data_IF_194855406118
#
_entry.id   IF_194855406118
#
_cell.length_a   1.000
_cell.length_b   1.000
_cell.length_c   1.000
_cell.angle_alpha   90.00
_cell.angle_beta   90.00
_cell.angle_gamma   90.00
#
_symmetry.space_group_name_H-M   'P 1'
#
loop_
_entity.id
_entity.type
_entity.pdbx_description
1 polymer ?
#
# COMPACT_ATOMS: atom_id res chain seq x y z
N UNK A 1 -23.26 3.84 -10.02
CA UNK A 1 -22.01 4.94 -9.87
C UNK A 1 -20.86 3.86 -9.97
N UNK A 2 -20.31 2.72 -9.35
CA UNK A 2 -18.91 2.08 -9.50
C UNK A 2 -18.53 1.91 -11.04
N UNK A 3 -19.67 1.32 -12.13
CA UNK A 3 -19.44 0.76 -13.22
C UNK A 3 -19.03 2.39 -13.98
N UNK A 4 -19.57 3.48 -13.90
CA UNK A 4 -19.30 4.69 -14.15
C UNK A 4 -18.19 5.05 -14.17
N UNK A 5 -17.90 5.28 -13.07
CA UNK A 5 -15.99 5.11 -12.62
C UNK A 5 -15.49 4.63 -13.18
N UNK A 6 -15.35 3.27 -13.37
CA UNK A 6 -14.76 2.33 -13.53
C UNK A 6 -14.12 2.77 -14.90
N UNK A 7 -15.76 2.86 -15.90
CA UNK A 7 -15.56 3.46 -17.74
C UNK A 7 -14.65 4.75 -17.72
N UNK A 8 -14.85 5.46 -16.40
CA UNK A 8 -14.34 7.20 -16.99
C UNK A 8 -12.74 6.91 -16.65
N UNK A 9 -12.37 6.03 -15.73
CA UNK A 9 -10.75 5.76 -15.53
C UNK A 9 -10.23 5.20 -16.54
N UNK A 10 -11.10 4.21 -17.41
CA UNK A 10 -10.43 3.55 -18.26
C UNK A 10 -10.04 4.10 -19.63
N UNK A 11 -10.92 5.60 -19.76
CA UNK A 11 -10.61 6.45 -20.96
C UNK A 11 -9.44 7.48 -20.70
N UNK A 12 -9.14 7.60 -19.14
CA UNK A 12 -7.88 8.62 -18.98
C UNK A 12 -6.93 7.69 -19.44
N UNK A 13 -6.12 8.91 -20.12
CA UNK A 13 -4.82 9.31 -20.76
C UNK A 13 -3.46 8.58 -19.41
N UNK A 14 -2.68 7.37 -19.72
CA UNK A 14 -2.24 6.87 -18.48
C UNK A 14 -1.24 8.26 -18.03
N UNK A 15 -0.65 8.59 -17.21
CA UNK A 15 -0.13 9.50 -17.13
C UNK A 15 1.58 9.04 -17.16
N UNK A 16 2.47 9.70 -17.73
CA UNK A 16 3.65 9.26 -17.97
C UNK A 16 4.14 8.51 -16.66
N UNK A 17 4.65 7.62 -16.16
CA UNK A 17 5.28 6.80 -14.70
C UNK A 17 6.34 6.62 -14.49
N UNK A 18 7.19 7.33 -13.11
CA UNK A 18 8.58 7.66 -13.18
C UNK A 18 9.20 6.27 -12.82
N UNK A 19 10.29 5.81 -13.47
CA UNK A 19 10.92 4.73 -12.93
C UNK A 19 10.53 4.14 -11.97
N UNK A 20 10.88 5.40 -10.78
CA UNK A 20 10.35 4.91 -9.13
C UNK A 20 9.34 5.06 -8.95
N UNK A 21 8.12 5.02 -9.23
CA UNK A 21 6.89 5.22 -9.05
C UNK A 21 6.23 3.18 -9.57
N UNK A 22 6.96 3.34 -10.69
CA UNK A 22 7.14 1.62 -11.20
C UNK A 22 7.69 0.63 -10.43
N UNK A 23 8.96 0.95 -9.95
CA UNK A 23 9.33 0.11 -8.98
C UNK A 23 8.65 0.12 -7.64
N UNK A 24 8.13 0.97 -7.55
CA UNK A 24 7.64 0.75 -6.37
C UNK A 24 6.27 0.10 -6.44
N UNK A 25 5.73 0.41 -7.45
CA UNK A 25 4.06 -0.61 -7.41
C UNK A 25 4.47 -2.44 -7.47
N UNK A 26 5.25 -2.01 -8.20
CA UNK A 26 6.04 -3.68 -8.69
C UNK A 26 6.17 -4.26 -7.33
N UNK A 27 7.19 -4.20 -6.33
CA UNK A 27 7.45 -3.92 -4.60
C UNK A 27 6.66 -4.61 -4.21
N UNK A 28 5.05 -3.17 -4.01
CA UNK A 28 3.74 -3.52 -3.20
C UNK A 28 3.12 -4.66 -4.18
N UNK A 29 3.50 -4.78 -5.53
CA UNK A 29 2.35 -6.14 -5.88
C UNK A 29 3.29 -7.15 -5.51
N UNK A 30 4.38 -7.72 -5.57
CA UNK A 30 5.10 -9.11 -5.17
C UNK A 30 4.79 -9.36 -3.76
N UNK A 31 5.16 -8.32 -2.59
CA UNK A 31 4.46 -8.33 -1.70
C UNK A 31 3.36 -8.56 -1.35
N UNK A 32 2.14 -8.35 -1.69
CA UNK A 32 1.01 -8.79 -1.75
C UNK A 32 0.45 -10.05 -2.47
N UNK A 33 1.34 -10.30 -3.27
CA UNK A 33 1.36 -11.68 -3.91
C UNK A 33 1.65 -13.08 -3.09
N UNK A 34 2.67 -12.49 -2.57
CA UNK A 34 3.91 -13.14 -1.58
C UNK A 34 2.88 -13.44 -0.11
N UNK A 35 2.54 -12.46 0.21
CA UNK A 35 1.22 -12.69 0.93
C UNK A 35 0.16 -13.14 1.28
N UNK A 36 -0.56 -13.39 -0.04
CA UNK A 36 -1.51 -14.32 -0.64
C UNK A 36 -1.01 -15.58 -0.48
N UNK A 37 -0.03 -15.87 -0.75
CA UNK A 37 0.76 -17.16 -0.98
C UNK A 37 0.85 -17.47 0.63
N UNK A 38 1.28 -16.94 1.22
CA UNK A 38 1.57 -17.20 2.94
C UNK A 38 0.04 -17.61 3.51
N UNK A 39 -1.06 -16.63 3.00
CA UNK A 39 -2.14 -16.92 3.59
C UNK A 39 -2.68 -18.72 3.17
N UNK A 40 -3.00 -18.87 2.12
CA UNK A 40 -2.98 -19.96 1.39
C UNK A 40 -1.97 -20.96 1.97
N UNK A 41 -0.68 -20.93 2.29
CA UNK A 41 -0.20 -21.90 2.50
C UNK A 41 -0.53 -22.58 4.14
N UNK A 42 -0.44 -21.17 5.19
CA UNK A 42 -0.91 -21.00 6.76
C UNK A 42 -2.31 -21.24 7.18
N UNK A 43 -3.17 -21.52 6.03
CA UNK A 43 -4.38 -21.93 6.30
C UNK A 43 -4.75 -22.69 7.41
N UNK A 44 -5.26 -22.13 8.24
CA UNK A 44 -6.34 -22.61 9.67
C UNK A 44 -7.41 -22.11 9.35
N UNK A 45 -8.44 -23.58 9.38
CA UNK A 45 -9.81 -23.10 10.09
C UNK A 45 -10.27 -22.46 11.18
N UNK A 46 -10.83 -21.38 10.52
CA UNK A 46 -11.76 -20.15 11.68
C UNK A 46 -10.20 -18.74 12.00
N UNK A 47 -8.93 -19.39 11.41
CA UNK A 47 -8.07 -18.39 11.89
C UNK A 47 -7.77 -17.26 10.41
N UNK A 48 -7.76 -16.42 10.43
CA UNK A 48 -7.33 -15.22 9.09
C UNK A 48 -6.09 -14.53 9.22
N UNK A 49 -4.92 -14.71 8.83
CA UNK A 49 -3.61 -14.23 8.51
C UNK A 49 -4.12 -12.50 8.45
N UNK A 50 -3.68 -11.46 9.56
CA UNK A 50 -4.04 -10.22 8.82
C UNK A 50 -2.56 -9.56 8.49
N UNK A 51 -2.88 -8.74 7.18
CA UNK A 51 -2.43 -7.45 6.75
C UNK A 51 -2.73 -6.63 6.91
N UNK A 52 -2.47 -5.26 8.10
CA UNK A 52 -3.27 -4.40 7.78
C UNK A 52 -2.14 -3.28 7.26
N UNK A 53 -1.77 -3.28 7.08
CA UNK A 53 -0.25 -2.80 5.96
C UNK A 53 -0.70 -2.80 4.36
N UNK A 54 -1.02 -3.77 4.22
CA UNK A 54 -1.86 -3.91 3.01
C UNK A 54 -2.70 -3.58 2.44
N UNK A 55 -3.40 -2.63 3.54
CA UNK A 55 -4.91 -2.57 3.06
C UNK A 55 -4.93 -1.36 2.33
N UNK A 56 -5.79 -0.90 1.45
CA UNK A 56 -6.05 0.38 0.82
C UNK A 56 -5.73 1.70 0.81
N UNK A 57 -6.47 1.81 2.08
CA UNK A 57 -6.24 2.80 2.87
C UNK A 57 -5.18 3.49 3.38
N UNK A 58 -4.45 2.59 3.97
CA UNK A 58 -2.69 2.27 4.72
C UNK A 58 -2.12 2.64 3.48
N UNK A 59 -2.03 2.15 1.99
CA UNK A 59 -1.65 2.41 0.92
C UNK A 59 -1.64 3.27 0.04
N UNK A 60 -2.70 3.66 0.32
CA UNK A 60 -3.52 5.15 -0.43
C UNK A 60 -2.34 6.10 0.74
N UNK A 61 -2.67 6.54 1.64
CA UNK A 61 -2.27 7.03 2.67
C UNK A 61 -0.61 7.09 2.40
N UNK A 62 0.31 6.19 2.49
CA UNK A 62 1.44 5.93 2.22
C UNK A 62 1.70 6.73 0.74
N UNK A 63 0.92 6.30 -0.19
CA UNK A 63 1.46 7.59 -1.51
C UNK A 63 1.54 8.59 -1.27
N UNK A 64 0.26 9.11 -0.99
CA UNK A 64 0.12 10.61 -0.63
C UNK A 64 0.89 11.43 -0.04
N UNK A 65 1.64 10.57 0.76
CA UNK A 65 3.21 11.16 1.44
C UNK A 65 4.10 11.34 0.49
N UNK A 66 4.95 13.10 0.58
CA UNK A 66 6.11 13.58 -0.12
C UNK A 66 6.85 12.37 -0.80
N UNK A 67 7.67 11.93 -1.55
CA UNK A 67 8.44 11.10 -1.71
C UNK A 67 9.91 11.69 -0.95
N UNK A 68 10.20 12.33 -1.17
CA UNK A 68 11.30 13.47 -0.24
C UNK A 68 11.11 12.82 1.50
N UNK A 69 10.05 12.42 1.61
CA UNK A 69 9.81 11.62 3.08
C UNK A 69 10.27 10.02 3.09
N UNK A 70 10.11 9.64 1.96
CA UNK A 70 9.86 8.65 2.20
C UNK A 70 11.19 7.55 1.98
N UNK A 71 12.08 8.65 1.15
CA UNK A 71 13.20 7.72 0.71
C UNK A 71 14.67 7.98 1.43
N UNK A 72 14.48 8.64 2.68
CA UNK A 72 14.95 8.91 4.17
C UNK A 72 15.09 7.74 4.49
N UNK A 73 16.68 7.24 4.99
CA UNK A 73 16.84 6.10 6.13
C UNK A 73 15.96 6.18 7.29
N UNK A 74 15.35 5.21 7.32
CA UNK A 74 14.22 4.71 8.67
C UNK A 74 12.93 5.63 8.45
N UNK A 75 12.96 6.02 7.21
CA UNK A 75 11.44 6.74 6.93
C UNK A 75 9.95 6.17 7.53
N UNK A 76 10.43 4.85 7.08
CA UNK A 76 9.32 4.08 7.55
C UNK A 76 9.04 3.90 8.83
N UNK A 77 9.50 3.47 9.63
CA UNK A 77 9.53 3.75 11.00
C UNK A 77 9.41 4.73 11.85
N UNK A 78 9.83 5.72 11.45
CA UNK A 78 9.43 7.20 11.79
C UNK A 78 8.28 7.76 11.71
N UNK A 79 7.52 7.68 10.24
CA UNK A 79 6.46 7.76 9.94
C UNK A 79 5.56 7.55 10.74
N UNK A 80 5.80 6.03 10.97
CA UNK A 80 4.62 5.12 11.62
C UNK A 80 4.52 5.51 12.61
N UNK A 81 5.69 5.64 13.43
CA UNK A 81 5.56 6.21 15.39
C UNK A 81 4.97 7.83 14.72
N UNK A 82 4.71 8.75 14.07
CA UNK A 82 4.54 9.75 13.98
C UNK A 82 2.94 9.22 13.67
N UNK A 83 2.22 8.73 13.14
CA UNK A 83 1.03 8.40 12.86
C UNK A 83 0.46 8.28 14.12
N UNK A 84 1.03 7.11 14.50
CA UNK A 84 0.75 6.93 15.96
C UNK A 84 0.52 7.61 17.05
N UNK A 85 1.73 8.21 17.25
CA UNK A 85 1.81 9.09 17.94
C UNK A 85 0.34 10.13 18.12
N UNK A 86 0.46 10.89 16.38
CA UNK A 86 -0.86 11.70 16.25
C UNK A 86 -1.94 11.13 16.44
N UNK A 87 -1.98 9.69 16.52
CA UNK A 87 -3.62 8.81 16.80
C UNK A 87 -3.55 8.21 18.50
N UNK A 88 -2.68 9.07 19.39
CA UNK A 88 -2.86 9.25 20.66
C UNK A 88 -2.24 7.16 21.11
N UNK A 89 -1.35 6.84 20.15
CA UNK A 89 -0.81 5.48 20.33
C UNK A 89 0.53 5.87 20.99
N UNK A 90 1.36 5.48 21.98
CA UNK A 90 2.93 5.92 22.73
C UNK A 90 3.38 4.53 22.71
#
# INVERSE_FOLDING_TARGET
EVSVRLQEAAIRPASVQRPGEARARAALARGAADHRILEQAAEIRSQRLHAPFLDNQVVRAARALPESLRVQPGARAAILRRVLSGAGIH
#
